data_IF_931473613952
#
_entry.id   IF_931473613952
#
_cell.length_a   1.000
_cell.length_b   1.000
_cell.length_c   1.000
_cell.angle_alpha   90.00
_cell.angle_beta   90.00
_cell.angle_gamma   90.00
#
_symmetry.space_group_name_H-M   'P 1'
#
loop_
_entity.id
_entity.type
_entity.pdbx_description
1 polymer ?
#
# COMPACT_ATOMS: atom_id res chain seq x y z
N UNK A 1 -46.00 -20.93 -54.15
CA UNK A 1 -44.75 -21.79 -55.04
C UNK A 1 -43.84 -20.77 -54.21
N UNK A 2 -42.95 -20.58 -53.34
CA UNK A 2 -41.39 -20.81 -53.06
C UNK A 2 -40.61 -20.23 -54.12
N UNK A 3 -39.89 -19.35 -53.48
CA UNK A 3 -38.17 -18.95 -53.70
C UNK A 3 -37.44 -18.43 -52.72
N UNK A 4 -36.86 -19.10 -51.79
CA UNK A 4 -36.23 -18.33 -50.63
C UNK A 4 -35.34 -17.84 -51.42
N UNK A 5 -35.18 -16.32 -50.82
CA UNK A 5 -33.79 -15.44 -50.49
C UNK A 5 -32.68 -15.75 -50.23
N UNK A 6 -31.53 -16.75 -50.20
CA UNK A 6 -30.60 -17.14 -49.34
C UNK A 6 -29.94 -15.68 -49.28
N UNK A 7 -29.61 -15.96 -47.24
CA UNK A 7 -29.27 -15.30 -46.80
C UNK A 7 -27.63 -14.56 -47.04
N UNK A 8 -27.09 -13.95 -47.32
CA UNK A 8 -25.84 -13.19 -47.72
C UNK A 8 -24.91 -13.87 -46.51
N UNK A 9 -24.20 -15.13 -46.61
CA UNK A 9 -23.38 -15.24 -45.22
C UNK A 9 -22.79 -14.58 -45.18
N UNK A 10 -22.12 -14.26 -43.79
CA UNK A 10 -21.23 -13.34 -42.80
C UNK A 10 -19.67 -14.32 -43.39
N UNK A 11 -18.77 -13.22 -43.97
CA UNK A 11 -17.32 -13.54 -43.96
C UNK A 11 -16.85 -14.29 -42.54
N UNK A 12 -16.47 -15.35 -43.23
CA UNK A 12 -15.44 -16.32 -42.05
C UNK A 12 -14.32 -15.69 -41.83
N UNK A 13 -13.84 -15.17 -40.92
CA UNK A 13 -12.29 -14.54 -40.34
C UNK A 13 -11.25 -15.94 -40.63
N UNK A 14 -10.59 -15.93 -41.29
CA UNK A 14 -9.33 -16.32 -41.57
C UNK A 14 -8.68 -16.55 -40.34
N UNK A 15 -8.70 -18.07 -39.77
CA UNK A 15 -8.44 -18.59 -38.52
C UNK A 15 -6.63 -19.10 -39.14
N UNK A 16 -5.74 -17.89 -38.63
CA UNK A 16 -4.15 -18.52 -39.08
C UNK A 16 -3.97 -19.95 -38.43
N UNK A 17 -3.23 -21.09 -38.88
CA UNK A 17 -3.02 -22.52 -38.52
C UNK A 17 -2.45 -22.63 -36.76
N UNK A 18 -2.20 -21.52 -35.96
CA UNK A 18 -1.68 -22.03 -34.67
C UNK A 18 -2.36 -20.73 -33.85
N UNK A 19 -3.55 -21.36 -32.92
CA UNK A 19 -3.72 -20.55 -32.04
C UNK A 19 -2.86 -19.61 -30.85
N UNK A 20 -2.12 -19.45 -31.16
CA UNK A 20 -1.47 -18.78 -30.03
C UNK A 20 -1.88 -16.90 -30.13
N UNK A 21 -2.80 -16.24 -28.81
CA UNK A 21 -2.99 -15.06 -29.25
C UNK A 21 -1.64 -14.83 -28.28
N UNK A 22 -0.74 -13.70 -29.73
CA UNK A 22 0.26 -13.11 -29.54
C UNK A 22 0.25 -11.70 -28.76
N UNK A 23 0.09 -11.92 -27.04
CA UNK A 23 0.24 -10.54 -26.80
C UNK A 23 0.99 -9.79 -27.72
N UNK A 24 0.52 -8.42 -27.32
CA UNK A 24 1.77 -7.55 -28.16
C UNK A 24 2.69 -7.35 -27.25
N UNK A 25 4.19 -7.36 -27.69
CA UNK A 25 4.66 -7.66 -27.59
C UNK A 25 5.32 -5.78 -27.74
N UNK A 26 5.79 -5.43 -26.35
CA UNK A 26 5.60 -3.48 -26.45
C UNK A 26 7.37 -3.27 -27.02
N UNK A 27 6.94 -2.17 -27.60
CA UNK A 27 8.87 -1.99 -28.53
C UNK A 27 9.92 -1.61 -27.54
N UNK A 28 10.84 -2.48 -27.63
CA UNK A 28 11.90 -2.30 -27.42
C UNK A 28 12.51 -1.02 -26.95
N UNK A 29 12.72 -0.39 -25.78
CA UNK A 29 13.27 0.86 -25.45
C UNK A 29 12.63 1.51 -24.71
N UNK A 30 11.15 1.49 -24.11
CA UNK A 30 10.12 1.79 -23.69
C UNK A 30 9.88 1.64 -22.10
N UNK A 31 10.99 1.78 -21.14
CA UNK A 31 10.83 1.37 -19.75
C UNK A 31 9.58 2.06 -19.17
N UNK A 32 8.35 0.75 -19.24
CA UNK A 32 7.36 1.52 -18.66
C UNK A 32 7.48 1.85 -16.93
N UNK A 33 7.00 3.19 -16.54
CA UNK A 33 7.33 3.32 -15.55
C UNK A 33 6.33 3.41 -14.05
N UNK A 34 5.42 2.30 -14.90
CA UNK A 34 4.69 2.15 -14.47
C UNK A 34 4.27 0.60 -13.46
N UNK A 35 5.39 -0.10 -14.04
CA UNK A 35 6.15 -1.75 -13.57
C UNK A 35 7.02 -1.70 -12.67
N UNK A 36 7.09 -2.05 -11.90
CA UNK A 36 8.31 -2.23 -11.27
C UNK A 36 9.52 -3.31 -11.56
N UNK A 37 10.99 -3.08 -11.10
CA UNK A 37 11.48 -4.36 -11.74
C UNK A 37 11.51 -6.01 -11.83
N UNK A 38 10.22 -6.10 -11.19
CA UNK A 38 9.61 -7.52 -10.64
C UNK A 38 8.70 -7.43 -11.43
N UNK A 39 8.49 -6.78 -12.31
CA UNK A 39 7.34 -7.03 -13.23
C UNK A 39 5.75 -7.20 -12.45
N UNK A 40 5.70 -5.90 -11.63
CA UNK A 40 3.94 -5.94 -10.95
C UNK A 40 4.18 -4.36 -11.16
N UNK A 41 2.74 -4.18 -11.25
CA UNK A 41 2.17 -2.18 -10.80
C UNK A 41 2.74 -2.14 -9.42
N UNK A 42 3.17 -1.39 -8.95
CA UNK A 42 3.34 -0.35 -7.42
C UNK A 42 1.24 -1.16 -7.11
N UNK A 43 1.65 -1.51 -6.12
CA UNK A 43 0.19 -1.44 -5.68
C UNK A 43 -0.34 -0.28 -4.72
N UNK A 44 -1.01 0.57 -5.13
CA UNK A 44 -1.76 1.80 -4.73
C UNK A 44 -2.10 1.28 -3.44
N UNK A 45 -1.20 2.11 -2.32
CA UNK A 45 -1.35 1.99 -0.99
C UNK A 45 -1.73 3.53 -0.88
N UNK A 46 -2.79 3.85 -0.09
CA UNK A 46 -3.78 4.41 -0.24
C UNK A 46 -2.73 5.26 1.32
N UNK A 47 -2.10 6.55 1.22
CA UNK A 47 -1.22 7.04 1.92
C UNK A 47 -1.84 7.72 3.47
N UNK A 48 -1.52 6.75 4.18
CA UNK A 48 -1.93 6.96 5.73
C UNK A 48 -1.63 8.27 6.44
N UNK A 49 -2.49 8.63 7.07
CA UNK A 49 -3.08 9.92 7.58
C UNK A 49 -1.28 10.68 7.69
N UNK A 50 -0.91 11.68 7.60
CA UNK A 50 0.42 12.16 8.65
C UNK A 50 0.26 11.96 10.20
N UNK A 51 -0.80 12.70 10.69
CA UNK A 51 -1.12 12.61 11.86
C UNK A 51 -0.89 11.13 12.62
N UNK A 52 -1.83 10.29 11.99
CA UNK A 52 -1.36 9.07 12.82
C UNK A 52 -0.24 8.16 12.88
N UNK A 53 0.87 8.51 11.34
CA UNK A 53 2.08 8.09 11.67
C UNK A 53 2.40 8.75 12.27
N UNK A 54 2.83 10.31 12.36
CA UNK A 54 3.61 10.99 13.66
C UNK A 54 3.40 10.32 15.36
N UNK A 55 1.47 9.96 15.29
CA UNK A 55 1.77 9.01 16.95
C UNK A 55 2.11 7.99 17.38
N UNK A 56 2.07 7.24 15.80
CA UNK A 56 2.68 5.89 16.05
C UNK A 56 4.48 5.68 16.24
N UNK A 57 5.22 6.82 15.38
CA UNK A 57 5.71 6.84 15.29
C UNK A 57 6.20 7.41 17.03
N UNK A 58 5.99 7.94 17.49
CA UNK A 58 5.50 9.11 18.93
C UNK A 58 5.90 7.78 19.75
N UNK A 59 4.96 6.57 19.86
CA UNK A 59 4.55 5.89 21.01
C UNK A 59 5.80 4.77 20.54
N UNK A 60 6.28 4.60 19.36
CA UNK A 60 7.60 3.05 18.99
C UNK A 60 8.82 4.12 20.43
N UNK A 61 8.70 5.18 19.82
CA UNK A 61 10.08 5.88 20.65
C UNK A 61 9.80 5.87 22.07
N UNK A 62 9.05 6.00 22.57
CA UNK A 62 8.22 6.16 23.92
C UNK A 62 8.45 4.96 24.65
N UNK A 63 7.36 4.06 24.17
CA UNK A 63 8.12 2.07 24.39
C UNK A 63 9.19 2.34 24.38
N UNK A 64 10.21 2.58 23.57
CA UNK A 64 11.81 2.49 23.90
C UNK A 64 13.12 2.89 24.21
N UNK A 65 12.44 3.80 25.49
CA UNK A 65 13.52 4.51 25.88
C UNK A 65 13.80 5.86 25.58
N UNK A 66 13.36 6.27 23.99
CA UNK A 66 13.89 7.78 23.76
C UNK A 66 13.61 8.84 24.17
N UNK A 67 14.23 10.15 23.98
CA UNK A 67 13.75 11.38 24.13
C UNK A 67 12.95 12.09 23.02
N UNK A 68 11.97 12.92 24.29
CA UNK A 68 11.10 13.76 23.37
C UNK A 68 11.63 14.26 22.19
N UNK A 69 12.99 15.11 22.60
CA UNK A 69 13.51 15.66 21.39
C UNK A 69 13.62 15.06 19.73
N UNK A 70 13.66 13.80 20.10
CA UNK A 70 14.24 13.30 18.59
C UNK A 70 12.76 13.16 17.79
N UNK A 71 11.79 14.55 17.83
CA UNK A 71 10.76 14.25 16.81
C UNK A 71 11.34 15.18 15.96
N UNK A 72 10.93 14.27 14.49
CA UNK A 72 11.86 14.73 13.26
C UNK A 72 10.49 15.94 12.68
N UNK A 73 9.42 15.85 13.15
CA UNK A 73 8.02 17.18 12.85
C UNK A 73 8.98 18.52 13.01
N UNK A 74 8.27 19.31 11.91
CA UNK A 74 8.28 20.38 12.31
C UNK A 74 6.52 21.61 12.55
N UNK A 75 6.18 20.72 11.77
CA UNK A 75 4.25 20.51 11.89
C UNK A 75 4.36 20.91 13.44
N UNK A 76 3.49 22.24 13.98
CA UNK A 76 3.09 21.79 14.99
C UNK A 76 1.62 20.69 15.03
N UNK A 77 1.14 20.75 14.48
CA UNK A 77 0.10 19.48 14.62
C UNK A 77 0.67 18.27 14.65
N UNK A 78 1.37 17.84 13.54
CA UNK A 78 2.45 16.67 13.42
C UNK A 78 3.10 16.37 14.87
N UNK A 79 3.74 17.06 15.27
CA UNK A 79 4.39 17.51 16.14
C UNK A 79 3.84 16.91 18.02
N UNK A 80 2.52 17.49 17.59
CA UNK A 80 1.15 17.35 19.01
C UNK A 80 1.28 15.64 19.08
N UNK A 81 0.38 15.10 17.38
CA UNK A 81 0.65 14.41 17.91
C UNK A 81 1.70 12.96 18.34
N UNK A 82 2.56 13.30 17.76
CA UNK A 82 3.87 12.30 18.02
C UNK A 82 4.18 12.75 19.71
N UNK A 83 4.07 13.75 20.27
CA UNK A 83 4.53 13.55 21.70
C UNK A 83 3.18 13.11 22.55
N UNK A 84 2.27 13.45 21.62
CA UNK A 84 0.77 12.50 22.60
C UNK A 84 1.17 11.02 22.93
N UNK A 85 1.38 10.44 21.35
CA UNK A 85 2.13 9.00 21.10
C UNK A 85 3.15 8.56 21.96
N UNK A 86 4.56 9.30 22.15
CA UNK A 86 5.39 9.33 23.18
C UNK A 86 4.66 8.97 24.24
N UNK A 87 4.07 10.28 24.91
CA UNK A 87 3.69 9.94 26.37
C UNK A 87 2.92 8.54 26.63
N UNK A 88 2.40 8.34 26.00
CA UNK A 88 1.56 6.47 25.94
C UNK A 88 2.42 5.87 26.03
N UNK A 89 3.53 6.08 24.86
CA UNK A 89 4.84 4.72 25.07
C UNK A 89 5.07 4.80 26.37
N UNK A 90 5.82 5.82 26.60
CA UNK A 90 6.63 5.74 28.09
C UNK A 90 5.77 5.50 28.96
N UNK A 91 4.57 5.90 29.15
CA UNK A 91 3.55 5.43 30.25
C UNK A 91 3.80 3.80 30.20
N UNK A 92 3.49 3.33 28.93
CA UNK A 92 3.58 1.58 29.00
C UNK A 92 4.98 0.77 28.98
N UNK A 93 5.91 1.83 29.19
CA UNK A 93 7.46 1.50 29.59
C UNK A 93 7.51 1.56 30.81
N UNK A 94 6.98 2.63 31.52
CA UNK A 94 7.50 2.25 33.14
C UNK A 94 6.59 1.43 33.58
N UNK A 95 5.25 1.33 33.07
CA UNK A 95 4.02 -0.06 33.49
C UNK A 95 4.91 -1.77 33.24
N UNK A 96 5.83 -1.67 32.44
CA UNK A 96 6.27 -2.97 32.25
C UNK A 96 5.86 -3.72 31.21
N UNK A 97 5.31 -3.30 30.05
CA UNK A 97 4.34 -3.74 29.22
C UNK A 97 5.30 -3.34 27.75
N UNK A 98 6.50 -3.87 28.34
CA UNK A 98 7.16 -3.34 26.79
C UNK A 98 7.83 -5.16 26.57
N UNK A 99 8.19 -5.71 25.31
CA UNK A 99 8.24 -6.93 25.04
C UNK A 99 6.90 -7.96 24.23
N UNK A 100 6.84 -8.64 24.63
CA UNK A 100 5.57 -9.56 24.52
C UNK A 100 4.34 -9.22 24.97
N UNK A 101 4.11 -8.48 26.46
CA UNK A 101 2.96 -7.87 27.21
C UNK A 101 2.73 -6.91 26.14
N UNK A 102 3.86 -6.20 25.46
CA UNK A 102 3.11 -5.03 24.93
C UNK A 102 2.80 -5.38 23.14
N UNK A 103 2.47 -6.57 23.08
CA UNK A 103 2.48 -7.11 21.65
C UNK A 103 0.84 -6.73 20.85
N UNK A 104 0.02 -6.68 22.42
CA UNK A 104 -1.51 -6.25 21.89
C UNK A 104 -1.52 -5.23 21.85
N UNK A 105 -0.92 -4.08 22.92
CA UNK A 105 -1.24 -2.55 21.98
C UNK A 105 -0.59 -1.87 20.94
N UNK A 106 0.58 -2.75 20.45
CA UNK A 106 1.22 -2.74 19.30
C UNK A 106 0.10 -3.09 17.92
N UNK A 107 -0.61 -4.31 18.05
CA UNK A 107 -1.86 -4.63 17.02
C UNK A 107 -2.93 -3.75 16.95
N UNK A 108 -3.07 -3.27 18.12
CA UNK A 108 -4.09 -2.17 17.88
C UNK A 108 -3.85 -0.79 17.40
N UNK A 109 -2.59 -0.42 17.62
CA UNK A 109 -2.49 0.68 16.78
C UNK A 109 -2.23 0.70 15.45
N UNK A 110 -1.65 -0.67 15.04
CA UNK A 110 -1.50 -0.83 13.58
C UNK A 110 -2.56 -1.58 12.88
N UNK A 111 -3.88 -1.71 13.51
CA UNK A 111 -4.97 -2.61 12.84
C UNK A 111 -6.13 -1.06 12.50
N UNK A 112 -5.72 0.46 13.02
CA UNK A 112 -6.49 1.74 12.91
C UNK A 112 -6.13 2.34 11.68
N UNK A 113 -5.31 1.63 10.57
CA UNK A 113 -4.99 2.02 9.38
C UNK A 113 -4.78 1.75 7.90
#
# INVERSE_FOLDING_TARGET
>A
MSAMVMASRPATPAAGPNGRRLCPTPPRGLRDITVNRRGHYPMRRLKRDPLERAFLRGYQYGVHGKSRELCPFTLPSVRQAWINGWREGRGDNWDGMTGTAGIHRLNELHAVG
#
